data_IF_064864903009
#
_entry.id   IF_064864903009
#
_cell.length_a   1.000
_cell.length_b   1.000
_cell.length_c   1.000
_cell.angle_alpha   90.00
_cell.angle_beta   90.00
_cell.angle_gamma   90.00
#
_symmetry.space_group_name_H-M   'P 1'
#
loop_
_entity.id
_entity.type
_entity.pdbx_description
1 polymer ?
#
# COMPACT_ATOMS: atom_id res chain seq x y z
N UNK A 1 -59.06 -10.43 47.40
CA UNK A 1 -59.17 -10.08 46.48
C UNK A 1 -58.65 -9.28 45.82
N UNK A 2 -57.70 -9.58 44.63
CA UNK A 2 -57.90 -10.19 43.34
C UNK A 2 -56.93 -11.43 43.10
N UNK A 3 -57.18 -12.63 42.67
CA UNK A 3 -56.56 -13.81 42.04
C UNK A 3 -55.40 -13.53 40.55
N UNK A 4 -54.32 -13.68 40.81
CA UNK A 4 -53.61 -14.30 39.34
C UNK A 4 -52.30 -14.99 39.24
N UNK A 5 -52.12 -16.68 39.07
CA UNK A 5 -51.35 -16.57 37.91
C UNK A 5 -49.59 -16.03 38.12
N UNK A 6 -48.73 -16.67 38.19
CA UNK A 6 -48.14 -18.25 37.90
C UNK A 6 -47.32 -17.97 36.27
N UNK A 7 -46.36 -18.44 36.33
CA UNK A 7 -44.99 -18.70 35.29
C UNK A 7 -43.80 -18.19 34.94
N UNK A 8 -42.72 -18.06 35.30
CA UNK A 8 -41.68 -19.16 35.33
C UNK A 8 -41.49 -18.97 33.64
N UNK A 9 -40.11 -18.97 33.26
CA UNK A 9 -39.13 -19.42 32.34
C UNK A 9 -38.49 -18.42 31.28
N UNK A 10 -37.47 -18.60 31.00
CA UNK A 10 -36.88 -18.21 29.52
C UNK A 10 -36.67 -17.22 29.19
N UNK A 11 -35.24 -16.38 29.59
CA UNK A 11 -34.41 -15.94 28.64
C UNK A 11 -34.71 -15.66 27.01
N UNK A 12 -34.69 -14.50 26.72
CA UNK A 12 -34.64 -14.22 25.37
C UNK A 12 -33.74 -13.24 24.82
N UNK A 13 -32.93 -13.89 24.35
CA UNK A 13 -31.66 -13.06 23.50
C UNK A 13 -32.43 -13.04 22.26
N UNK A 14 -31.92 -11.52 22.05
CA UNK A 14 -31.78 -10.79 20.98
C UNK A 14 -31.10 -11.39 19.33
N UNK A 15 -31.31 -11.62 18.84
CA UNK A 15 -30.56 -12.04 17.95
C UNK A 15 -31.21 -11.06 16.62
N UNK A 16 -29.69 -10.21 16.48
CA UNK A 16 -30.05 -9.44 15.49
C UNK A 16 -29.06 -9.82 13.84
N UNK A 17 -29.82 -9.68 12.89
CA UNK A 17 -29.96 -10.56 11.70
C UNK A 17 -29.26 -9.59 10.60
N UNK A 18 -27.88 -10.17 10.55
CA UNK A 18 -27.09 -9.50 9.89
C UNK A 18 -27.37 -10.77 8.02
N UNK A 19 -28.10 -10.49 7.27
CA UNK A 19 -28.33 -11.39 6.17
C UNK A 19 -27.23 -11.46 5.14
N UNK A 20 -26.48 -12.82 5.06
CA UNK A 20 -26.08 -13.65 4.33
C UNK A 20 -26.43 -13.77 2.85
N UNK A 21 -26.50 -12.75 1.87
CA UNK A 21 -26.92 -13.25 0.56
C UNK A 21 -26.26 -14.46 -0.06
N UNK A 22 -26.51 -15.52 0.16
CA UNK A 22 -25.75 -17.06 -0.38
C UNK A 22 -26.71 -17.02 -1.18
N UNK A 23 -26.14 -16.70 -2.79
CA UNK A 23 -26.86 -17.10 -4.20
C UNK A 23 -26.21 -18.75 -4.11
N UNK A 24 -27.29 -19.79 -4.15
CA UNK A 24 -26.87 -21.13 -4.35
C UNK A 24 -27.64 -21.00 -6.15
N UNK A 25 -26.48 -21.54 -6.34
CA UNK A 25 -26.80 -21.80 -7.86
C UNK A 25 -26.78 -23.71 -7.94
N UNK A 26 -27.57 -24.08 -7.91
CA UNK A 26 -27.83 -25.40 -8.00
C UNK A 26 -27.53 -26.41 -9.32
N UNK A 27 -26.48 -26.85 -9.40
CA UNK A 27 -25.65 -27.66 -10.66
C UNK A 27 -26.58 -29.38 -9.97
N UNK A 28 -27.37 -29.58 -10.83
CA UNK A 28 -28.38 -31.09 -10.34
C UNK A 28 -26.91 -31.75 -11.06
N UNK A 29 -25.86 -32.82 -10.54
CA UNK A 29 -25.07 -33.56 -10.59
C UNK A 29 -25.63 -34.92 -10.06
N UNK A 30 -25.79 -36.36 -10.16
CA UNK A 30 -25.50 -37.74 -9.83
C UNK A 30 -26.34 -38.03 -8.43
N UNK A 31 -26.64 -39.04 -8.32
CA UNK A 31 -27.35 -39.64 -7.35
C UNK A 31 -26.98 -38.99 -6.11
N UNK A 32 -26.09 -38.50 -5.61
CA UNK A 32 -25.83 -38.30 -4.21
C UNK A 32 -25.95 -36.81 -3.48
N UNK A 33 -27.18 -36.50 -3.72
CA UNK A 33 -28.01 -35.50 -2.62
C UNK A 33 -26.63 -33.77 -3.30
N UNK A 34 -27.41 -33.08 -2.86
CA UNK A 34 -26.95 -31.44 -3.26
C UNK A 34 -25.46 -31.20 -2.20
N UNK A 35 -24.36 -31.48 -3.04
CA UNK A 35 -23.07 -30.96 -3.02
C UNK A 35 -23.10 -29.46 -3.04
N UNK A 36 -22.93 -28.39 -1.46
CA UNK A 36 -23.18 -27.48 -0.80
C UNK A 36 -21.23 -26.66 -1.75
N UNK A 37 -21.35 -26.47 -2.57
CA UNK A 37 -20.41 -25.71 -2.73
C UNK A 37 -20.03 -24.47 -2.64
N UNK A 38 -19.37 -24.09 -1.45
CA UNK A 38 -18.83 -22.60 -0.72
C UNK A 38 -18.30 -21.90 -1.86
N UNK A 39 -18.65 -21.26 -2.96
CA UNK A 39 -17.96 -20.45 -3.58
C UNK A 39 -17.67 -19.09 -2.48
N UNK A 40 -16.81 -18.81 -2.18
CA UNK A 40 -16.05 -17.42 -1.25
C UNK A 40 -16.23 -16.58 -2.80
N UNK A 41 -16.61 -15.67 -2.44
CA UNK A 41 -16.60 -14.27 -3.79
C UNK A 41 -15.70 -13.29 -3.49
N UNK A 42 -14.54 -14.16 -3.32
CA UNK A 42 -13.52 -13.50 -3.83
C UNK A 42 -13.33 -13.29 -5.43
N UNK A 43 -13.56 -12.67 -5.80
CA UNK A 43 -12.50 -12.38 -7.48
C UNK A 43 -11.09 -12.69 -7.17
N UNK A 44 -10.89 -14.15 -7.17
CA UNK A 44 -9.69 -14.07 -7.56
C UNK A 44 -8.97 -13.78 -8.70
N UNK A 45 -8.21 -12.60 -8.77
CA UNK A 45 -7.88 -11.85 -9.86
C UNK A 45 -6.81 -12.94 -10.16
N UNK A 46 -7.08 -14.08 -11.61
CA UNK A 46 -5.60 -14.44 -12.38
C UNK A 46 -4.49 -13.88 -12.30
N UNK A 47 -4.19 -12.66 -11.66
CA UNK A 47 -3.63 -12.32 -11.17
C UNK A 47 -3.04 -11.77 -10.27
N UNK A 48 -2.00 -12.28 -9.20
CA UNK A 48 -1.69 -11.91 -8.34
C UNK A 48 -0.81 -10.93 -8.23
N UNK A 49 -1.27 -10.13 -7.16
CA UNK A 49 -0.12 -9.27 -6.71
C UNK A 49 -0.08 -9.22 -5.32
N UNK A 50 1.03 -8.74 -4.70
CA UNK A 50 1.90 -8.20 -3.82
C UNK A 50 2.47 -6.75 -3.79
N UNK A 51 1.72 -6.33 -2.49
CA UNK A 51 1.99 -4.84 -2.43
C UNK A 51 2.96 -4.46 -1.21
N UNK A 52 3.93 -3.39 -1.09
CA UNK A 52 5.15 -3.53 -0.22
C UNK A 52 4.97 -2.13 0.18
N UNK A 53 4.84 -1.60 1.46
CA UNK A 53 5.05 0.29 1.32
C UNK A 53 6.54 0.47 1.17
N UNK A 54 6.41 1.55 0.60
CA UNK A 54 7.79 2.27 0.21
C UNK A 54 8.15 3.83 1.57
N UNK A 55 9.13 3.71 1.99
CA UNK A 55 9.07 4.29 2.75
C UNK A 55 9.25 5.89 2.44
N UNK A 56 8.78 7.05 3.02
CA UNK A 56 8.72 8.31 2.36
C UNK A 56 8.94 9.16 3.36
N UNK A 57 9.62 9.99 3.30
CA UNK A 57 9.70 11.30 3.66
C UNK A 57 9.34 12.55 3.05
N UNK A 58 8.81 13.42 3.46
CA UNK A 58 8.71 15.13 2.59
C UNK A 58 9.51 15.99 3.65
N UNK A 59 10.19 16.68 2.63
CA UNK A 59 11.80 17.48 2.74
C UNK A 59 11.71 18.95 1.81
N UNK A 60 11.39 20.63 2.84
CA UNK A 60 11.55 21.51 1.95
C UNK A 60 10.35 21.39 0.77
N UNK A 61 9.16 20.75 0.35
CA UNK A 61 8.39 21.08 0.15
C UNK A 61 8.32 19.67 -1.24
N UNK A 62 9.51 18.64 -1.53
CA UNK A 62 9.46 17.80 -2.21
C UNK A 62 9.63 16.11 -1.42
N UNK A 63 8.98 15.13 -1.94
CA UNK A 63 8.79 13.36 -1.68
C UNK A 63 10.10 13.22 -1.84
N UNK A 64 10.16 12.35 -0.62
CA UNK A 64 12.16 11.69 -1.56
C UNK A 64 11.16 10.69 -0.67
N UNK A 65 12.00 9.24 -1.63
CA UNK A 65 11.53 7.85 -1.30
C UNK A 65 12.82 6.64 -1.33
N UNK A 66 13.03 5.73 -0.93
CA UNK A 66 14.11 4.61 -0.80
C UNK A 66 14.42 4.22 -1.29
N UNK A 67 15.30 4.00 -1.79
CA UNK A 67 16.00 3.39 -3.51
C UNK A 67 16.08 2.02 -3.01
N UNK A 68 16.25 1.46 -1.71
CA UNK A 68 17.02 0.21 -1.43
C UNK A 68 18.47 -0.03 -1.44
N UNK A 69 19.16 1.35 -1.92
CA UNK A 69 20.50 1.28 -1.84
C UNK A 69 20.98 1.51 -0.47
N UNK A 70 21.82 0.74 0.13
CA UNK A 70 22.84 1.54 1.19
C UNK A 70 24.16 2.51 1.33
N UNK A 71 24.13 3.25 2.09
CA UNK A 71 25.69 4.03 1.77
C UNK A 71 26.54 3.44 2.62
N UNK A 72 27.72 2.49 2.01
CA UNK A 72 29.01 1.80 3.11
C UNK A 72 29.54 2.82 3.52
N UNK A 73 29.62 3.86 3.75
CA UNK A 73 30.68 4.95 4.19
C UNK A 73 30.88 5.09 6.03
N UNK A 74 31.26 4.24 6.30
CA UNK A 74 31.28 4.27 7.35
C UNK A 74 32.49 5.53 7.94
N UNK A 75 31.54 6.46 9.20
CA UNK A 75 32.73 7.52 9.44
C UNK A 75 31.23 8.80 9.70
N UNK A 76 30.47 8.81 9.26
CA UNK A 76 29.76 9.80 9.53
C UNK A 76 29.32 10.65 10.90
N UNK A 77 30.78 11.59 11.03
CA UNK A 77 30.54 12.24 12.20
C UNK A 77 29.97 13.77 12.19
N UNK A 78 28.43 13.89 11.86
CA UNK A 78 27.90 14.74 11.57
C UNK A 78 26.54 15.38 12.21
N UNK A 79 26.56 16.27 12.23
CA UNK A 79 25.06 17.17 12.60
C UNK A 79 23.94 16.54 11.85
N UNK A 80 23.25 16.34 12.38
CA UNK A 80 21.66 15.92 11.68
C UNK A 80 21.15 17.39 10.78
N UNK A 81 20.57 17.65 9.58
CA UNK A 81 20.27 18.65 8.53
C UNK A 81 18.90 18.93 9.19
N UNK A 82 18.31 17.95 9.44
CA UNK A 82 17.19 18.17 10.01
C UNK A 82 15.90 16.93 10.70
N UNK A 83 15.17 16.84 11.04
CA UNK A 83 14.10 15.81 11.76
C UNK A 83 12.75 15.92 11.42
N UNK A 84 12.64 14.16 11.52
CA UNK A 84 11.04 14.14 10.88
C UNK A 84 10.13 13.59 12.10
N UNK A 85 9.07 13.65 11.90
CA UNK A 85 8.04 12.69 12.32
C UNK A 85 7.13 11.86 11.83
N UNK A 86 7.23 10.48 12.44
CA UNK A 86 5.92 9.69 11.64
C UNK A 86 4.40 10.56 12.15
N UNK A 87 3.99 10.85 10.86
CA UNK A 87 2.70 11.32 10.44
C UNK A 87 1.74 10.64 9.43
N UNK A 88 2.22 9.97 8.74
CA UNK A 88 1.50 8.92 7.62
C UNK A 88 1.56 7.70 8.11
N UNK A 89 0.22 6.91 7.57
CA UNK A 89 -0.13 5.33 7.77
C UNK A 89 1.20 5.10 6.35
N UNK A 90 1.53 3.73 6.50
CA UNK A 90 2.39 3.17 5.91
C UNK A 90 2.58 2.94 4.76
N UNK A 91 1.40 3.20 3.60
CA UNK A 91 1.31 3.51 2.34
C UNK A 91 1.04 5.08 2.26
N UNK A 92 0.41 5.76 2.75
CA UNK A 92 -0.12 7.15 2.65
C UNK A 92 1.24 8.01 2.19
N UNK A 93 1.51 9.25 1.69
CA UNK A 93 2.47 9.87 1.39
C UNK A 93 2.11 11.19 2.30
N UNK A 94 2.91 11.28 3.34
CA UNK A 94 3.17 12.48 4.05
C UNK A 94 2.63 13.80 3.41
N UNK A 95 2.07 14.47 4.16
CA UNK A 95 1.35 15.66 3.89
C UNK A 95 2.09 17.26 3.78
N UNK A 96 2.73 17.26 5.22
CA UNK A 96 3.52 18.20 5.61
C UNK A 96 4.88 17.86 5.93
N UNK A 97 6.01 19.29 5.33
CA UNK A 97 7.00 18.93 5.54
C UNK A 97 7.81 18.41 7.05
N UNK A 98 9.00 17.71 6.99
CA UNK A 98 9.28 16.66 7.96
C UNK A 98 8.13 15.97 8.94
N UNK A 99 7.42 15.19 7.61
CA UNK A 99 6.50 13.78 8.02
C UNK A 99 7.36 12.84 7.59
N UNK A 100 6.98 11.64 7.74
CA UNK A 100 7.48 10.02 7.44
C UNK A 100 6.17 9.32 7.57
N UNK A 101 6.25 8.24 6.49
CA UNK A 101 5.44 7.31 7.08
C UNK A 101 5.55 5.76 7.34
N UNK A 102 6.91 6.12 7.76
CA UNK A 102 7.41 5.29 8.46
C UNK A 102 8.12 5.44 9.84
N UNK A 103 8.24 4.34 11.25
CA UNK A 103 8.57 4.08 12.28
C UNK A 103 10.19 4.39 12.05
N UNK A 104 10.75 5.52 12.78
CA UNK A 104 12.50 5.18 12.73
C UNK A 104 12.84 4.90 14.23
N UNK A 105 13.50 3.56 14.14
CA UNK A 105 13.46 2.57 15.49
C UNK A 105 14.45 3.50 16.42
N UNK A 106 14.91 4.32 16.08
CA UNK A 106 15.97 5.33 16.95
C UNK A 106 15.30 6.73 17.37
N UNK A 107 15.16 6.48 18.14
CA UNK A 107 14.89 8.14 19.03
C UNK A 107 15.31 9.23 19.15
N UNK A 108 16.77 9.00 18.59
CA UNK A 108 17.85 9.82 19.00
C UNK A 108 18.48 9.96 17.48
N UNK A 109 18.07 9.53 16.03
CA UNK A 109 18.41 9.36 15.36
C UNK A 109 16.65 9.51 14.31
N UNK A 110 16.42 10.34 14.61
CA UNK A 110 14.79 11.14 14.11
C UNK A 110 14.90 11.73 12.63
N UNK A 111 16.20 12.07 12.00
CA UNK A 111 16.90 12.92 11.17
C UNK A 111 17.63 12.24 9.72
N UNK A 112 17.84 13.50 9.02
CA UNK A 112 18.51 12.96 7.94
C UNK A 112 19.35 13.87 7.65
N UNK A 113 20.32 13.51 6.54
CA UNK A 113 21.45 15.21 5.94
C UNK A 113 20.89 15.01 5.07
N UNK A 114 21.53 15.79 3.97
CA UNK A 114 21.75 16.25 2.24
C UNK A 114 22.75 15.04 2.18
N UNK A 115 22.39 14.31 0.68
CA UNK A 115 22.81 13.22 0.25
C UNK A 115 24.45 14.13 -0.64
N UNK A 116 25.60 12.96 -0.80
CA UNK A 116 26.48 13.64 -1.09
C UNK A 116 26.18 13.32 -2.98
N UNK A 117 25.56 12.76 -3.31
CA UNK A 117 24.42 13.00 -4.71
C UNK A 117 23.74 14.35 -5.25
N UNK A 118 23.02 14.69 -6.29
CA UNK A 118 22.18 15.18 -6.44
C UNK A 118 20.87 14.46 -5.76
N UNK A 119 19.99 15.76 -5.39
CA UNK A 119 18.39 15.04 -5.66
C UNK A 119 18.51 13.92 -4.31
N UNK A 120 19.40 13.71 -3.30
CA UNK A 120 19.27 12.71 -2.68
C UNK A 120 19.34 13.10 -1.22
N UNK A 121 18.66 12.24 -0.79
CA UNK A 121 19.03 12.81 1.52
C UNK A 121 19.46 11.17 1.95
N UNK A 122 20.12 11.31 2.85
CA UNK A 122 20.48 9.85 3.34
C UNK A 122 19.97 9.78 4.75
N UNK A 123 19.34 8.81 5.42
CA UNK A 123 18.54 8.98 6.44
C UNK A 123 18.98 7.51 7.28
N UNK A 124 20.07 7.67 8.55
CA UNK A 124 19.87 6.37 9.73
C UNK A 124 18.87 5.76 10.11
N UNK A 125 19.14 4.97 9.51
CA UNK A 125 18.06 3.50 9.51
C UNK A 125 18.57 2.21 10.06
N UNK A 126 18.53 1.67 11.10
CA UNK A 126 18.63 1.19 12.34
C UNK A 126 20.45 1.35 12.77
N UNK A 127 21.26 0.15 11.70
CA UNK A 127 22.83 1.23 12.25
C UNK A 127 23.59 1.39 10.27
N UNK A 128 22.83 1.95 9.65
CA UNK A 128 22.94 1.76 7.68
C UNK A 128 22.45 3.34 7.65
N UNK A 129 23.15 3.65 6.24
CA UNK A 129 22.81 4.99 6.09
C UNK A 129 21.96 4.77 4.90
N UNK A 130 20.44 4.49 4.76
CA UNK A 130 19.56 4.33 3.80
C UNK A 130 19.75 5.51 2.93
N UNK A 131 19.71 5.42 1.05
CA UNK A 131 19.24 6.91 0.74
C UNK A 131 18.25 6.50 0.08
N UNK A 132 17.51 8.01 0.28
CA UNK A 132 16.13 8.24 -0.33
C UNK A 132 16.99 8.91 -1.45
N UNK A 133 16.32 8.71 -2.71
CA UNK A 133 15.78 9.78 -3.76
C UNK A 133 14.40 10.44 -4.01
N UNK A 134 15.11 11.50 -4.31
CA UNK A 134 13.59 12.71 -4.64
C UNK A 134 12.59 12.28 -6.24
N UNK A 135 11.80 12.36 -5.39
CA UNK A 135 10.55 12.28 -6.37
C UNK A 135 10.15 13.58 -7.01
N UNK A 136 10.44 13.73 -8.18
CA UNK A 136 9.85 15.20 -8.90
C UNK A 136 10.02 14.70 -10.59
N UNK A 137 8.09 14.78 -10.74
CA UNK A 137 8.33 15.29 -12.50
C UNK A 137 7.53 16.78 -12.66
N UNK A 138 8.47 17.60 -13.57
CA UNK A 138 7.39 19.17 -13.72
C UNK A 138 6.60 18.86 -14.37
N UNK A 139 5.76 17.96 -15.09
CA UNK A 139 4.99 17.96 -15.65
C UNK A 139 3.83 17.15 -14.86
N UNK A 140 3.90 16.87 -13.55
CA UNK A 140 2.89 16.04 -13.19
C UNK A 140 2.95 17.26 -11.51
N UNK A 141 1.80 16.93 -11.00
CA UNK A 141 1.96 17.53 -9.66
C UNK A 141 1.55 16.07 -8.92
N UNK A 142 2.52 15.87 -8.01
CA UNK A 142 3.07 13.95 -7.24
C UNK A 142 2.08 14.43 -6.18
N UNK A 143 1.43 15.94 -5.70
CA UNK A 143 0.49 15.53 -4.25
C UNK A 143 -0.81 15.36 -4.31
N UNK A 144 -1.58 15.34 -5.78
CA UNK A 144 -2.77 14.47 -5.55
C UNK A 144 -3.00 13.15 -5.72
N UNK A 145 -2.10 12.34 -5.23
CA UNK A 145 -1.93 10.99 -4.65
C UNK A 145 -1.74 10.67 -3.73
N UNK A 146 -2.91 10.07 -2.98
CA UNK A 146 -2.79 9.72 -1.72
C UNK A 146 -1.76 8.52 -1.41
N UNK A 147 -1.44 7.70 -1.82
CA UNK A 147 -0.69 6.31 -2.12
C UNK A 147 0.65 6.36 -2.40
N UNK A 148 1.76 5.70 -1.62
CA UNK A 148 2.96 4.86 -2.72
C UNK A 148 3.07 3.79 -2.13
N UNK A 149 3.00 2.96 -3.57
CA UNK A 149 3.42 1.50 -2.89
C UNK A 149 4.40 1.10 -4.06
N UNK A 150 5.20 -0.10 -3.70
CA UNK A 150 5.58 -1.05 -4.47
C UNK A 150 4.36 -2.21 -4.18
N UNK A 151 4.18 -2.32 -6.10
CA UNK A 151 3.04 -3.48 -6.26
C UNK A 151 4.57 -4.29 -7.32
N UNK A 152 3.88 -5.79 -6.97
CA UNK A 152 4.96 -6.98 -7.81
C UNK A 152 3.48 -7.80 -7.95
N UNK A 153 3.62 -8.14 -9.29
CA UNK A 153 3.09 -9.41 -9.70
C UNK A 153 2.85 -9.89 -11.20
N UNK A 154 2.49 -10.84 -11.47
CA UNK A 154 1.84 -11.47 -13.24
C UNK A 154 1.13 -10.39 -13.74
N UNK A 155 1.58 -10.20 -14.65
CA UNK A 155 0.89 -9.41 -15.71
C UNK A 155 0.58 -10.27 -17.30
N UNK A 156 -0.44 -9.69 -17.79
CA UNK A 156 -0.64 -10.56 -19.43
C UNK A 156 0.41 -10.35 -20.24
N UNK A 157 1.04 -9.15 -20.18
CA UNK A 157 2.02 -8.32 -20.87
C UNK A 157 3.78 -8.85 -20.71
N UNK A 158 4.08 -9.50 -19.16
CA UNK A 158 5.46 -9.89 -19.04
C UNK A 158 5.60 -11.24 -18.90
N UNK A 159 6.73 -12.04 -19.50
CA UNK A 159 7.15 -13.35 -19.43
C UNK A 159 8.02 -13.65 -17.58
N UNK A 160 7.14 -12.95 -16.69
CA UNK A 160 7.45 -12.90 -15.04
C UNK A 160 7.07 -11.84 -14.39
N UNK A 161 6.93 -11.95 -13.30
CA UNK A 161 6.42 -10.82 -12.30
C UNK A 161 7.24 -9.66 -12.84
N UNK A 162 6.35 -8.28 -12.63
CA UNK A 162 6.52 -6.80 -13.06
C UNK A 162 6.27 -6.45 -11.59
N UNK A 163 7.98 -5.52 -11.78
CA UNK A 163 7.69 -4.91 -10.50
C UNK A 163 7.11 -3.43 -10.69
N UNK A 164 6.74 -2.52 -10.28
CA UNK A 164 6.60 -0.93 -9.76
C UNK A 164 6.36 -0.32 -8.63
N UNK A 165 7.08 0.79 -8.67
CA UNK A 165 6.93 1.84 -7.40
C UNK A 165 5.85 2.78 -8.09
N UNK A 166 4.71 2.92 -7.53
CA UNK A 166 3.46 3.56 -8.03
C UNK A 166 2.87 4.27 -6.71
N UNK A 167 2.37 5.77 -7.33
CA UNK A 167 1.60 6.72 -6.76
C UNK A 167 0.38 6.46 -6.97
N UNK A 168 -0.45 6.52 -6.33
CA UNK A 168 -1.90 6.46 -6.68
C UNK A 168 -3.01 6.81 -5.73
N UNK A 169 -4.24 6.49 -5.97
CA UNK A 169 -5.34 7.06 -4.92
C UNK A 169 -6.21 5.64 -4.66
N UNK A 170 -5.70 4.31 -5.27
CA UNK A 170 -6.82 3.22 -5.23
C UNK A 170 -5.13 1.85 -4.12
N UNK A 171 -5.96 2.02 -3.47
CA UNK A 171 -5.03 1.01 -2.24
C UNK A 171 -5.15 -0.70 -2.85
N UNK A 172 -5.95 -0.90 -3.81
CA UNK A 172 -6.25 -2.36 -4.36
C UNK A 172 -6.16 -2.36 -5.88
N UNK A 173 -5.39 -1.23 -6.34
CA UNK A 173 -4.28 -1.88 -7.49
C UNK A 173 -3.69 -2.98 -7.70
N UNK A 174 -3.62 -3.66 -8.72
CA UNK A 174 -2.46 -4.46 -9.27
C UNK A 174 -1.56 -4.77 -10.02
N UNK A 175 -0.78 -4.96 -10.20
CA UNK A 175 0.82 -5.07 -11.40
C UNK A 175 -0.47 -5.06 -12.74
N UNK A 176 -0.97 -5.98 -12.77
CA UNK A 176 -1.78 -5.97 -13.93
C UNK A 176 -2.50 -5.03 -14.79
N UNK A 177 -3.40 -4.21 -13.58
CA UNK A 177 -3.97 -2.88 -13.70
C UNK A 177 -2.85 -1.85 -14.21
N UNK A 178 -2.12 -1.85 -13.27
CA UNK A 178 -0.58 -0.44 -13.98
C UNK A 178 -0.08 -1.23 -15.26
N UNK A 179 -0.16 -2.49 -15.67
CA UNK A 179 0.48 -2.99 -16.70
C UNK A 179 -0.37 -2.53 -18.12
N UNK A 180 -2.00 -2.71 -17.67
CA UNK A 180 -2.91 -2.72 -18.60
C UNK A 180 -2.92 -1.15 -19.03
N UNK A 181 -3.17 -0.20 -17.51
CA UNK A 181 -3.13 1.49 -18.45
C UNK A 181 -1.83 1.52 -18.94
N UNK A 182 -0.74 1.16 -18.95
CA UNK A 182 0.48 1.86 -19.84
C UNK A 182 0.73 1.12 -21.17
N UNK A 183 0.03 0.32 -21.32
CA UNK A 183 0.10 -1.15 -22.58
C UNK A 183 -0.57 -0.85 -23.45
N UNK A 184 -1.99 -0.45 -22.85
CA UNK A 184 -3.08 -0.72 -23.41
C UNK A 184 -3.55 0.46 -24.53
N UNK A 185 -3.93 0.34 -25.69
CA UNK A 185 -4.45 1.69 -26.40
C UNK A 185 -5.89 1.96 -26.22
N UNK A 186 -6.65 1.64 -25.24
CA UNK A 186 -7.96 2.17 -24.89
C UNK A 186 -8.08 2.98 -24.02
N UNK A 187 -8.39 4.36 -23.88
CA UNK A 187 -8.87 5.04 -23.05
C UNK A 187 -9.55 4.64 -21.69
N UNK A 188 -10.08 4.35 -21.77
CA UNK A 188 -11.05 3.37 -20.68
C UNK A 188 -9.99 2.80 -19.60
N UNK A 189 -9.07 2.04 -20.17
CA UNK A 189 -8.04 1.19 -19.25
C UNK A 189 -7.05 2.05 -18.38
N UNK A 190 -6.96 3.57 -19.15
CA UNK A 190 -5.98 4.56 -18.20
C UNK A 190 -6.47 4.78 -16.55
N UNK A 191 -5.54 4.64 -15.78
CA UNK A 191 -5.56 4.65 -14.55
C UNK A 191 -4.85 5.87 -14.53
N UNK A 192 -5.43 7.05 -13.54
CA UNK A 192 -4.95 7.92 -12.54
C UNK A 192 -3.66 7.40 -11.96
N UNK A 193 -2.40 6.97 -12.36
CA UNK A 193 -1.53 6.54 -11.52
C UNK A 193 0.13 7.39 -12.00
N UNK A 194 0.92 7.03 -11.25
CA UNK A 194 2.55 7.75 -11.81
C UNK A 194 3.15 6.35 -10.96
N UNK A 195 3.77 6.28 -12.24
CA UNK A 195 4.58 4.96 -11.87
C UNK A 195 5.79 5.76 -11.86
N UNK A 196 7.39 5.58 -10.81
CA UNK A 196 8.20 5.90 -10.38
C UNK A 196 9.09 5.26 -11.79
N UNK A 197 9.61 5.69 -12.94
CA UNK A 197 10.38 5.29 -13.73
C UNK A 197 12.29 5.10 -12.81
N UNK A 198 12.30 3.66 -12.17
CA UNK A 198 13.47 3.28 -11.80
C UNK A 198 14.58 3.61 -13.00
N UNK A 199 15.27 4.37 -12.99
CA UNK A 199 16.53 4.59 -13.66
C UNK A 199 17.59 3.25 -13.79
N UNK A 200 17.17 2.52 -14.81
CA UNK A 200 17.77 1.43 -15.36
C UNK A 200 19.16 1.85 -15.98
N UNK A 201 20.56 2.27 -14.92
CA UNK A 201 21.90 2.90 -15.26
C UNK A 201 22.46 1.55 -16.21
#
# INVERSE_FOLDING_TARGET
MKKLCSLLFSLVIIAAMTGCDAISIGMIGGSDGPTNVIVSSGKESKYRSEKEPVKVVKVGGFLYYETGEDNDISGRCGTLDGHFAKAAEKYEIPQNDNESNFELNDTNCSGYQIGMAEDTIEIPIENDWEIFKKLYDPEKDLSQYKFIMKVEGKTEYSFGDAEYIVLTNDLDITANDIAKSYLSSQSADVLDVYIVSMDTD
#
